data_IF_654069119031
#
_entry.id   IF_654069119031
#
_cell.length_a   1.000
_cell.length_b   1.000
_cell.length_c   1.000
_cell.angle_alpha   90.00
_cell.angle_beta   90.00
_cell.angle_gamma   90.00
#
_symmetry.space_group_name_H-M   'P 1'
#
loop_
_entity.id
_entity.type
_entity.pdbx_description
1 polymer ?
#
# COMPACT_ATOMS: atom_id res chain seq x y z
N UNK A 1 22.56 7.28 9.63
CA UNK A 1 22.00 8.41 9.94
C UNK A 1 20.48 7.80 9.56
N UNK A 2 19.93 7.46 10.92
CA UNK A 2 18.31 6.73 11.23
C UNK A 2 17.55 8.38 11.44
N UNK A 3 17.14 8.44 10.25
CA UNK A 3 15.71 9.42 10.31
C UNK A 3 14.72 9.02 11.50
N UNK A 4 14.17 9.97 12.39
CA UNK A 4 13.37 9.64 13.77
C UNK A 4 12.05 10.35 13.49
N UNK A 5 12.01 11.67 12.79
CA UNK A 5 11.14 12.32 12.75
C UNK A 5 9.97 11.68 11.10
N UNK A 6 8.39 11.49 11.15
CA UNK A 6 7.90 11.50 9.68
C UNK A 6 8.08 12.82 8.72
N UNK A 7 8.19 12.67 7.76
CA UNK A 7 8.68 13.76 6.65
C UNK A 7 7.74 13.79 5.76
N UNK A 8 7.69 14.40 4.61
CA UNK A 8 6.75 14.07 3.38
C UNK A 8 8.12 13.91 2.78
N UNK A 9 7.66 12.72 1.74
CA UNK A 9 8.13 12.13 0.63
C UNK A 9 9.12 13.04 -0.32
N UNK A 10 10.08 12.84 -0.51
CA UNK A 10 10.76 13.32 -1.56
C UNK A 10 10.08 13.34 -2.68
N UNK A 11 9.49 12.31 -3.48
CA UNK A 11 8.51 12.46 -3.96
C UNK A 11 7.28 13.06 -4.60
N UNK A 12 6.99 13.79 -3.57
CA UNK A 12 5.96 14.84 -3.61
C UNK A 12 6.60 16.32 -3.41
N UNK A 13 8.16 16.43 -3.45
CA UNK A 13 8.85 18.06 -2.81
C UNK A 13 10.01 18.18 -3.80
N UNK A 14 10.03 17.08 -4.72
CA UNK A 14 11.41 16.92 -6.04
C UNK A 14 10.56 17.85 -6.88
N UNK A 15 11.84 18.73 -7.61
CA UNK A 15 11.20 19.63 -8.60
C UNK A 15 11.06 18.57 -9.87
N UNK A 16 9.91 18.58 -10.85
CA UNK A 16 9.48 17.56 -11.74
C UNK A 16 8.24 16.28 -10.73
N UNK A 17 8.38 15.79 -9.42
CA UNK A 17 7.89 15.32 -8.85
C UNK A 17 6.34 15.46 -8.86
N UNK A 18 6.40 16.95 -8.15
CA UNK A 18 4.99 17.09 -8.25
C UNK A 18 3.96 16.98 -9.19
N UNK A 19 4.30 16.59 -10.51
CA UNK A 19 3.46 16.41 -11.27
C UNK A 19 2.80 15.03 -11.30
N UNK A 20 3.70 14.27 -11.20
CA UNK A 20 3.65 12.89 -11.13
C UNK A 20 2.73 12.50 -9.75
N UNK A 21 2.68 13.45 -8.23
CA UNK A 21 1.97 12.94 -7.36
C UNK A 21 0.85 13.33 -7.65
N UNK A 22 0.22 14.86 -8.40
CA UNK A 22 -0.92 15.22 -8.73
C UNK A 22 -1.66 14.38 -9.43
N UNK A 23 -0.81 13.39 -10.34
CA UNK A 23 -1.37 12.87 -11.90
C UNK A 23 -1.84 11.67 -11.13
N UNK A 24 -0.84 10.85 -9.91
CA UNK A 24 -1.15 9.61 -9.26
C UNK A 24 -2.70 9.86 -8.45
N UNK A 25 -2.59 11.04 -8.17
CA UNK A 25 -4.21 11.80 -7.16
C UNK A 25 -5.50 11.66 -7.84
N UNK A 26 -4.95 12.40 -9.11
CA UNK A 26 -6.05 12.89 -10.21
C UNK A 26 -6.47 11.28 -10.63
N UNK A 27 -5.98 10.48 -10.84
CA UNK A 27 -6.07 9.58 -11.52
C UNK A 27 -6.65 8.12 -10.83
N UNK A 28 -5.93 8.03 -9.27
CA UNK A 28 -6.56 6.78 -8.76
C UNK A 28 -6.78 7.25 -7.14
N UNK A 29 -7.53 8.87 -7.13
CA UNK A 29 -8.64 9.40 -6.22
C UNK A 29 -9.21 8.23 -5.80
N UNK A 30 -10.05 8.60 -6.82
CA UNK A 30 -11.47 7.56 -6.62
C UNK A 30 -11.25 6.41 -6.04
N UNK A 31 -10.33 5.65 -6.85
CA UNK A 31 -9.77 3.86 -6.43
C UNK A 31 -9.37 4.29 -4.63
N UNK A 32 -8.55 5.16 -4.25
CA UNK A 32 -8.14 5.28 -2.90
C UNK A 32 -9.15 5.20 -1.53
N UNK A 33 -10.85 6.50 -2.54
CA UNK A 33 -11.55 6.70 -1.83
C UNK A 33 -13.14 5.41 -1.37
N UNK A 34 -12.58 4.49 -2.86
CA UNK A 34 -13.41 3.68 -2.82
C UNK A 34 -12.59 2.43 -1.73
N UNK A 35 -11.75 2.07 -1.43
CA UNK A 35 -10.29 0.99 -0.79
C UNK A 35 -10.91 1.96 0.54
N UNK A 36 -10.79 3.12 0.92
CA UNK A 36 -11.10 3.42 2.48
C UNK A 36 -12.26 2.72 2.47
N UNK A 37 -13.44 3.36 1.83
CA UNK A 37 -14.82 2.85 2.40
C UNK A 37 -14.85 1.06 2.69
N UNK A 38 -13.93 0.48 1.83
CA UNK A 38 -14.15 -1.03 1.92
C UNK A 38 -13.21 -1.13 2.87
N UNK A 39 -12.49 -0.70 3.17
CA UNK A 39 -11.32 -0.72 4.69
C UNK A 39 -11.87 -0.84 5.99
N UNK A 40 -13.16 0.63 6.00
CA UNK A 40 -13.48 1.08 7.50
C UNK A 40 -14.76 -0.19 7.33
N UNK A 41 -15.48 -0.63 5.78
CA UNK A 41 -16.62 -1.90 6.33
C UNK A 41 -16.17 -3.19 6.43
N UNK A 42 -14.89 -3.45 5.98
CA UNK A 42 -14.62 -5.08 6.48
C UNK A 42 -13.59 -5.03 7.83
N UNK A 43 -12.97 -3.69 7.94
CA UNK A 43 -12.27 -4.20 9.58
C UNK A 43 -12.25 -2.59 10.15
N UNK A 44 -13.40 -2.56 10.57
CA UNK A 44 -13.98 -1.09 11.20
C UNK A 44 -12.96 -0.73 12.31
N UNK A 45 -12.64 -1.86 13.28
CA UNK A 45 -11.47 -1.03 14.39
C UNK A 45 -9.82 -0.66 14.08
N UNK A 46 -9.97 -1.67 12.74
CA UNK A 46 -8.45 -1.46 12.61
C UNK A 46 -8.34 -0.16 11.50
N UNK A 47 -9.41 0.36 10.95
CA UNK A 47 -9.36 1.55 10.28
C UNK A 47 -9.44 2.55 11.23
N UNK A 48 -10.24 2.23 12.44
CA UNK A 48 -9.87 3.43 13.68
C UNK A 48 -8.36 3.67 14.29
N UNK A 49 -8.17 2.33 14.54
CA UNK A 49 -6.61 2.20 14.82
C UNK A 49 -5.64 3.22 13.98
N UNK A 50 -5.70 3.07 12.72
CA UNK A 50 -5.09 3.70 11.31
C UNK A 50 -5.10 5.15 11.42
N UNK A 51 -6.67 5.58 11.61
CA UNK A 51 -6.83 7.06 11.47
C UNK A 51 -6.50 7.82 13.27
N UNK A 52 -6.11 7.30 13.78
CA UNK A 52 -5.56 7.57 15.53
C UNK A 52 -4.31 7.90 15.38
N UNK A 53 -3.39 6.70 14.39
CA UNK A 53 -1.79 7.13 14.19
C UNK A 53 -1.86 8.12 13.08
N UNK A 54 -2.54 8.13 12.06
CA UNK A 54 -2.96 9.32 10.83
C UNK A 54 -2.59 10.87 12.04
N UNK A 55 -3.76 10.58 12.26
CA UNK A 55 -3.86 12.05 12.76
C UNK A 55 -2.95 12.52 14.49
N UNK A 56 -1.87 11.63 14.60
CA UNK A 56 -0.46 12.21 15.33
C UNK A 56 0.40 12.61 14.73
N UNK A 57 0.40 12.66 13.36
CA UNK A 57 1.56 12.75 12.30
C UNK A 57 1.63 14.36 12.48
N UNK A 58 2.76 14.79 12.22
CA UNK A 58 3.16 16.46 12.23
C UNK A 58 2.80 17.03 10.45
N UNK A 59 2.04 17.92 10.76
CA UNK A 59 1.30 18.76 10.07
C UNK A 59 -0.40 18.56 9.31
N UNK A 60 -0.35 17.55 9.95
CA UNK A 60 -2.13 17.02 10.09
C UNK A 60 -2.36 17.14 8.56
N UNK A 61 -1.59 16.73 7.27
CA UNK A 61 -1.38 16.52 6.18
C UNK A 61 -2.48 15.73 5.76
N UNK A 62 -4.10 15.14 5.46
CA UNK A 62 -4.84 14.30 5.06
C UNK A 62 -3.78 13.85 3.81
N UNK A 63 -3.63 12.57 3.99
CA UNK A 63 -3.09 11.39 2.63
C UNK A 63 -3.94 11.55 1.70
N UNK A 64 -3.49 11.34 0.13
CA UNK A 64 -4.40 10.65 -0.48
C UNK A 64 -4.95 9.15 -0.29
N UNK A 65 -3.89 8.68 0.29
CA UNK A 65 -4.14 7.43 0.85
C UNK A 65 -5.03 6.36 2.10
N UNK A 66 -5.67 7.95 2.61
CA UNK A 66 -6.40 7.59 4.00
C UNK A 66 -6.77 6.20 4.51
N UNK A 67 -7.00 5.78 5.35
CA UNK A 67 -6.67 5.89 6.26
C UNK A 67 -5.06 5.54 6.40
N UNK A 68 -4.19 5.08 5.56
CA UNK A 68 -2.91 4.87 5.35
C UNK A 68 -1.96 5.94 5.53
N UNK A 69 -0.80 6.01 5.22
CA UNK A 69 0.10 7.65 5.12
C UNK A 69 1.13 7.27 4.28
N UNK A 70 1.43 5.95 3.97
CA UNK A 70 2.56 5.82 2.92
C UNK A 70 1.62 5.27 1.66
N UNK A 71 2.15 5.48 0.51
CA UNK A 71 2.30 4.90 -0.52
C UNK A 71 3.53 4.22 -1.39
N UNK A 72 3.20 3.23 -2.33
CA UNK A 72 4.16 2.66 -3.10
C UNK A 72 3.66 2.45 -4.07
N UNK A 73 4.40 2.29 -5.29
CA UNK A 73 3.89 1.76 -6.38
C UNK A 73 5.17 0.82 -7.39
N UNK A 74 4.57 -0.69 -7.38
CA UNK A 74 5.79 -1.27 -8.11
C UNK A 74 5.15 -1.80 -9.05
N UNK A 75 6.18 -1.17 -10.32
CA UNK A 75 5.80 -1.52 -11.53
C UNK A 75 7.02 -2.32 -12.55
N UNK A 76 6.13 -3.65 -12.60
CA UNK A 76 6.63 -4.75 -12.88
C UNK A 76 7.98 -5.30 -12.11
N UNK A 77 7.49 -5.42 -10.67
CA UNK A 77 8.62 -6.03 -9.74
C UNK A 77 7.92 -7.49 -9.35
N UNK A 78 8.97 -8.79 -9.08
CA UNK A 78 9.07 -9.85 -8.68
C UNK A 78 9.70 -9.78 -7.09
N UNK A 79 9.32 -8.95 -6.04
CA UNK A 79 9.40 -9.36 -4.77
C UNK A 79 9.87 -10.37 -3.75
N UNK A 80 11.34 -9.91 -3.21
CA UNK A 80 11.70 -11.36 -2.39
C UNK A 80 10.76 -11.30 -1.33
N UNK A 81 10.61 -12.63 -0.50
CA UNK A 81 9.95 -12.83 0.91
C UNK A 81 10.87 -11.66 1.78
N UNK A 82 9.70 -10.99 2.50
CA UNK A 82 9.77 -9.95 3.18
C UNK A 82 8.69 -9.67 4.25
N UNK A 83 9.09 -9.12 5.55
CA UNK A 83 8.25 -8.58 6.17
C UNK A 83 8.22 -7.11 6.12
N UNK A 84 7.31 -6.17 6.03
CA UNK A 84 7.37 -4.60 6.26
C UNK A 84 7.32 -4.43 8.13
N UNK A 85 8.89 -4.91 8.37
CA UNK A 85 8.84 -4.80 10.31
C UNK A 85 8.20 -3.59 10.85
N UNK A 86 8.30 -2.67 9.89
CA UNK A 86 8.03 -1.16 10.36
C UNK A 86 6.30 -0.59 10.36
N UNK A 87 6.12 -1.68 9.52
CA UNK A 87 4.39 -1.26 8.99
C UNK A 87 3.73 -1.50 10.59
N UNK A 88 2.43 -0.43 11.08
CA UNK A 88 2.05 -0.42 12.42
C UNK A 88 0.40 -1.13 12.10
N UNK A 89 0.49 -2.29 11.94
CA UNK A 89 -0.59 -2.91 11.86
C UNK A 89 -1.08 -3.93 10.60
N UNK A 90 -1.63 -3.43 9.48
CA UNK A 90 -1.51 -3.93 8.06
C UNK A 90 -1.57 -2.69 7.14
N UNK A 91 -1.44 -4.15 5.82
CA UNK A 91 -0.93 -3.17 4.62
C UNK A 91 -2.24 -3.41 3.41
N UNK A 92 -2.11 -2.69 2.89
CA UNK A 92 -3.33 -2.76 1.42
C UNK A 92 -2.16 -3.18 0.26
N UNK A 93 -2.48 -4.57 -0.27
CA UNK A 93 -1.91 -4.35 -1.29
C UNK A 93 -2.96 -4.57 -2.89
N UNK A 94 -3.09 -3.88 -3.85
CA UNK A 94 -3.95 -3.57 -4.75
C UNK A 94 -3.39 -4.29 -5.91
N UNK A 95 -3.43 -5.45 -6.81
CA UNK A 95 -2.65 -5.54 -7.95
C UNK A 95 -3.54 -4.36 -9.19
N UNK A 96 -2.46 -4.39 -10.82
CA UNK A 96 -3.11 -3.96 -11.43
C UNK A 96 -2.35 -4.12 -13.27
N UNK A 97 -2.87 -4.27 -14.03
CA UNK A 97 -2.25 -4.54 -15.59
C UNK A 97 -3.25 -5.62 -15.67
N UNK A 98 -2.09 -5.74 -16.75
CA UNK A 98 -2.82 -7.32 -17.84
C UNK A 98 -1.42 -8.20 -17.72
N UNK A 99 -1.95 -9.21 -16.65
CA UNK A 99 -1.10 -9.92 -16.35
C UNK A 99 -1.66 -11.32 -15.83
N UNK A 100 -0.85 -12.71 -16.29
CA UNK A 100 -0.56 -13.69 -15.45
C UNK A 100 0.15 -14.07 -14.50
N UNK A 101 -0.94 -14.93 -13.47
CA UNK A 101 0.23 -15.19 -12.55
C UNK A 101 0.68 -14.04 -11.36
N UNK A 102 1.73 -14.09 -10.64
CA UNK A 102 2.04 -13.00 -9.60
C UNK A 102 1.23 -13.00 -8.59
N UNK A 103 0.40 -14.02 -8.16
CA UNK A 103 0.13 -14.61 -7.14
C UNK A 103 0.73 -14.06 -5.44
N UNK A 104 -0.26 -13.28 -4.90
CA UNK A 104 0.42 -12.84 -3.03
C UNK A 104 0.56 -14.30 -2.41
N UNK A 105 1.68 -14.39 -1.97
CA UNK A 105 2.01 -15.60 -0.54
C UNK A 105 2.20 -14.84 0.09
N UNK A 106 1.31 -15.77 1.16
CA UNK A 106 1.44 -15.28 2.90
C UNK A 106 1.60 -16.67 3.77
N UNK A 107 3.02 -16.57 3.73
CA UNK A 107 4.21 -17.81 3.84
C UNK A 107 3.39 -18.32 5.36
N UNK A 108 3.34 -17.79 6.50
CA UNK A 108 3.16 -18.61 7.68
C UNK A 108 1.88 -19.03 7.96
N UNK A 109 0.85 -18.43 7.26
CA UNK A 109 -0.81 -19.11 7.15
C UNK A 109 -0.19 -20.37 5.73
N UNK A 110 0.62 -20.81 4.90
CA UNK A 110 0.51 -21.18 3.69
C UNK A 110 -0.28 -21.17 3.06
N UNK A 111 -1.19 -20.21 2.71
CA UNK A 111 -1.65 -19.28 1.49
C UNK A 111 -0.84 -18.70 0.86
N UNK A 112 -1.68 -19.40 -0.18
CA UNK A 112 -0.99 -18.12 -1.93
C UNK A 112 -2.82 -17.27 -2.33
N UNK A 113 -2.55 -16.76 -2.13
CA UNK A 113 -3.88 -15.72 -2.72
C UNK A 113 -3.96 -14.93 -4.10
N UNK A 114 -4.73 -15.92 -5.20
CA UNK A 114 -4.72 -15.31 -6.57
C UNK A 114 -4.78 -14.07 -6.41
N UNK A 115 -4.22 -13.06 -7.01
CA UNK A 115 -4.59 -11.59 -7.56
C UNK A 115 -4.90 -11.62 -8.84
N UNK A 116 -5.85 -10.75 -9.24
CA UNK A 116 -6.23 -10.94 -11.21
C UNK A 116 -6.14 -8.91 -10.49
N UNK A 117 -6.07 -8.58 -11.90
CA UNK A 117 -6.44 -6.80 -11.85
C UNK A 117 -7.47 -7.01 -11.24
N UNK A 118 -7.02 -5.39 -10.35
CA UNK A 118 -8.22 -4.87 -9.97
C UNK A 118 -8.69 -5.86 -8.17
N UNK A 119 -7.98 -6.75 -7.78
CA UNK A 119 -7.62 -7.38 -6.63
C UNK A 119 -7.17 -7.00 -6.00
N UNK A 120 -7.52 -6.62 -4.70
CA UNK A 120 -6.91 -5.90 -3.46
C UNK A 120 -6.94 -7.08 -2.38
N UNK A 121 -5.79 -7.12 -1.29
CA UNK A 121 -6.10 -7.89 -0.28
C UNK A 121 -5.19 -7.18 0.63
N UNK A 122 -5.74 -7.34 2.32
CA UNK A 122 -5.33 -6.32 3.43
C UNK A 122 -4.96 -7.61 4.27
N UNK A 123 -3.56 -7.11 4.78
CA UNK A 123 -2.70 -8.68 6.01
C UNK A 123 -1.88 -7.67 6.65
N UNK A 124 -1.62 -8.65 7.72
CA UNK A 124 -0.48 -7.66 8.66
C UNK A 124 0.78 -7.97 7.79
N UNK A 125 1.62 -6.91 7.26
CA UNK A 125 2.79 -7.27 6.26
C UNK A 125 3.76 -7.21 7.52
N UNK A 126 3.76 -6.82 8.93
CA UNK A 126 4.51 -6.93 9.74
C UNK A 126 4.91 -8.08 10.55
N UNK A 127 4.03 -9.13 10.60
CA UNK A 127 3.15 -10.34 11.18
C UNK A 127 3.99 -11.38 9.98
N UNK A 128 3.40 -11.33 8.87
CA UNK A 128 4.06 -12.02 7.76
C UNK A 128 4.92 -11.97 6.95
N UNK A 129 5.38 -12.80 6.66
CA UNK A 129 6.08 -13.18 5.44
C UNK A 129 5.91 -13.28 4.04
N UNK A 130 5.54 -12.23 2.94
CA UNK A 130 5.19 -12.11 2.33
C UNK A 130 5.43 -11.69 0.99
N UNK A 131 4.71 -12.27 -0.20
CA UNK A 131 6.02 -11.92 -1.16
C UNK A 131 5.05 -11.93 -2.86
N UNK A 132 5.35 -11.80 -3.69
CA UNK A 132 4.91 -12.10 -5.41
C UNK A 132 5.42 -13.42 -5.85
N UNK A 133 4.48 -14.20 -6.62
CA UNK A 133 5.24 -14.94 -7.35
C UNK A 133 5.29 -14.76 -8.67
N UNK A 134 6.01 -15.63 -9.51
CA UNK A 134 6.51 -14.90 -10.83
C UNK A 134 5.15 -14.44 -12.28
N UNK A 135 5.23 -13.72 -12.40
CA UNK A 135 4.20 -13.03 -13.98
C UNK A 135 4.69 -13.40 -14.77
N UNK A 136 3.62 -13.48 -16.13
CA UNK A 136 4.08 -12.71 -17.16
C UNK A 136 2.90 -11.55 -17.70
N UNK A 137 3.99 -10.74 -18.53
CA UNK A 137 2.62 -8.91 -18.89
C UNK A 137 3.17 -8.32 -17.87
N UNK A 138 2.17 -7.21 -17.93
CA UNK A 138 2.52 -5.89 -17.03
C UNK A 138 1.98 -5.94 -16.03
N UNK A 139 2.52 -5.89 -15.10
CA UNK A 139 1.72 -5.91 -13.55
C UNK A 139 2.48 -4.79 -12.94
N UNK A 140 1.68 -4.19 -12.50
CA UNK A 140 1.82 -3.01 -11.23
C UNK A 140 0.93 -3.70 -10.10
N UNK A 141 1.51 -3.00 -8.50
CA UNK A 141 0.60 -3.23 -7.60
C UNK A 141 1.15 -1.71 -6.64
N UNK A 142 -0.30 -1.63 -6.29
CA UNK A 142 -0.52 -0.13 -5.31
C UNK A 142 -0.21 -0.71 -3.81
N UNK A 143 0.63 -0.24 -2.80
CA UNK A 143 0.55 -0.62 -1.58
C UNK A 143 0.52 0.73 -0.58
N UNK A 144 -0.43 0.58 -0.23
CA UNK A 144 -0.96 1.25 1.24
C UNK A 144 -0.54 1.16 2.23
N UNK A 145 0.44 1.80 3.23
CA UNK A 145 1.06 1.24 4.37
C UNK A 145 1.55 2.73 5.46
N UNK A 146 1.74 2.25 6.64
CA UNK A 146 1.99 3.02 7.74
C UNK A 146 3.16 3.73 8.23
N UNK A 147 4.43 3.08 7.90
CA UNK A 147 6.10 3.51 8.66
C UNK A 147 6.30 3.97 7.51
#
# INVERSE_FOLDING_TARGET
>A
YHQLLPYTSKDITAPGSHSIYQSVKSILGAVFDWLEGKLKEMLPEMYERLCASARIMPGNSKTICAPFIGLVINLNVVTAAHRDSKDNGVCLVLAIGDFEGGDLVLYEPGLMVPLHHGDFAVFPSCKLTHFNLHYKGCRASVILHTD
#
